data_IF_920133455743
#
_entry.id   IF_920133455743
#
_cell.length_a   1.000
_cell.length_b   1.000
_cell.length_c   1.000
_cell.angle_alpha   90.00
_cell.angle_beta   90.00
_cell.angle_gamma   90.00
#
_symmetry.space_group_name_H-M   'P 1'
#
loop_
_entity.id
_entity.type
_entity.pdbx_description
1 polymer ?
#
# COMPACT_ATOMS: atom_id res chain seq x y z
N UNK A 1 23.07 -12.31 22.43
CA UNK A 1 21.84 -11.62 22.77
C UNK A 1 21.67 -11.08 21.64
N UNK A 2 19.86 -10.74 21.61
CA UNK A 2 19.39 -9.78 20.46
C UNK A 2 19.95 -8.10 20.97
N UNK A 3 20.30 -7.59 20.07
CA UNK A 3 20.93 -6.48 20.01
C UNK A 3 20.19 -5.58 19.15
N UNK A 4 19.96 -4.27 18.99
CA UNK A 4 19.51 -3.05 18.32
C UNK A 4 20.22 -2.41 18.09
N UNK A 5 20.46 -1.68 17.01
CA UNK A 5 21.08 -0.45 16.45
C UNK A 5 19.98 0.51 16.03
N UNK A 6 20.50 1.95 15.72
CA UNK A 6 20.39 2.88 15.79
C UNK A 6 20.23 2.72 13.62
N UNK A 7 18.82 3.21 12.98
CA UNK A 7 19.54 3.07 11.18
C UNK A 7 19.98 4.97 10.61
N UNK A 8 21.01 4.52 10.64
CA UNK A 8 21.79 6.21 10.73
C UNK A 8 21.05 6.67 9.58
N UNK A 9 20.26 6.21 8.43
CA UNK A 9 19.33 7.36 7.69
C UNK A 9 18.29 7.66 8.30
N UNK A 10 17.58 6.92 9.10
CA UNK A 10 16.49 7.30 9.43
C UNK A 10 15.98 7.56 11.01
N UNK A 11 17.12 7.16 11.39
CA UNK A 11 17.31 7.42 13.01
C UNK A 11 16.20 6.50 13.69
N UNK A 12 16.09 5.62 13.29
CA UNK A 12 15.05 4.65 13.73
C UNK A 12 15.94 3.57 14.49
N UNK A 13 14.84 2.99 15.73
CA UNK A 13 16.21 2.03 16.10
C UNK A 13 15.20 0.35 15.67
N UNK A 14 16.26 -0.47 15.51
CA UNK A 14 15.42 -2.01 14.61
C UNK A 14 16.62 -2.91 15.22
N UNK A 15 15.85 -3.72 15.50
CA UNK A 15 16.37 -5.34 15.66
C UNK A 15 17.54 -5.50 15.18
N UNK A 16 18.46 -5.87 15.46
CA UNK A 16 19.78 -6.44 14.77
C UNK A 16 19.97 -7.89 15.41
N UNK A 17 20.06 -9.30 14.21
CA UNK A 17 20.54 -10.08 14.45
C UNK A 17 21.31 -10.81 14.36
N UNK A 18 22.47 -9.61 14.07
CA UNK A 18 23.79 -9.68 13.73
C UNK A 18 25.18 -9.62 14.81
N UNK A 19 25.84 -10.37 14.29
CA UNK A 19 26.58 -10.68 15.58
C UNK A 19 28.08 -9.66 15.21
N UNK A 20 28.92 -9.38 16.49
CA UNK A 20 29.33 -7.94 16.98
C UNK A 20 30.81 -8.04 15.30
N UNK A 21 30.42 -6.80 14.77
CA UNK A 21 31.69 -6.65 13.72
C UNK A 21 30.65 -6.98 11.75
N UNK A 22 29.32 -7.09 12.25
CA UNK A 22 28.77 -8.16 11.03
C UNK A 22 27.16 -6.90 10.87
N UNK A 23 27.47 -5.80 11.39
CA UNK A 23 26.01 -5.67 10.81
C UNK A 23 25.97 -4.73 9.39
N UNK A 24 24.80 -5.14 8.87
CA UNK A 24 24.81 -4.29 7.65
C UNK A 24 24.87 -2.86 7.86
N UNK A 25 24.64 -2.28 8.62
CA UNK A 25 25.03 -1.02 8.64
C UNK A 25 26.21 -0.53 8.87
N UNK A 26 27.18 -1.14 8.91
CA UNK A 26 28.66 -0.98 9.30
C UNK A 26 29.47 -1.91 10.86
N UNK A 27 30.30 -1.99 10.57
CA UNK A 27 31.31 -2.28 11.88
C UNK A 27 31.57 -1.50 12.84
N UNK A 28 31.15 -0.23 12.62
CA UNK A 28 31.31 0.97 13.25
C UNK A 28 30.20 1.32 14.21
N UNK A 29 28.88 0.46 13.91
CA UNK A 29 27.60 1.32 14.60
C UNK A 29 27.72 0.36 15.81
N UNK A 30 27.06 1.37 16.95
CA UNK A 30 26.81 1.10 17.90
C UNK A 30 25.71 0.36 18.22
N UNK A 31 25.41 -1.12 18.97
CA UNK A 31 24.68 -2.00 19.29
C UNK A 31 24.38 -1.70 21.06
N UNK A 32 22.71 -1.95 21.05
CA UNK A 32 22.29 -1.77 21.98
C UNK A 32 21.60 -3.26 22.78
N UNK A 33 21.77 -3.33 23.81
CA UNK A 33 20.85 -4.63 24.86
C UNK A 33 20.26 -4.33 24.51
N UNK A 34 19.34 -3.25 25.09
CA UNK A 34 18.09 -3.25 25.54
C UNK A 34 17.29 -2.30 24.33
N UNK A 35 16.04 -2.18 24.05
CA UNK A 35 15.34 -1.33 22.72
C UNK A 35 15.08 -0.02 23.76
N UNK A 36 14.40 0.40 24.58
CA UNK A 36 14.59 1.68 25.49
C UNK A 36 15.87 2.57 25.59
N UNK A 37 17.10 1.81 25.26
CA UNK A 37 18.54 2.47 25.54
C UNK A 37 18.50 2.58 23.76
N UNK A 38 18.07 1.55 22.79
CA UNK A 38 18.46 2.34 21.52
C UNK A 38 17.58 3.51 21.27
N UNK A 39 16.11 3.35 21.61
CA UNK A 39 15.09 4.34 21.51
C UNK A 39 15.47 5.72 22.19
N UNK A 40 16.11 6.04 23.66
CA UNK A 40 16.39 7.05 24.05
C UNK A 40 17.73 7.44 23.11
N UNK A 41 18.80 6.72 22.37
CA UNK A 41 19.68 7.36 21.27
C UNK A 41 19.27 8.01 20.80
N UNK A 42 18.28 7.27 20.01
CA UNK A 42 17.85 7.59 18.58
C UNK A 42 16.95 9.03 18.76
N UNK A 43 16.30 9.32 20.11
CA UNK A 43 15.70 10.33 20.13
C UNK A 43 16.98 11.47 20.54
N UNK A 44 18.03 11.42 21.18
CA UNK A 44 18.61 11.78 21.29
C UNK A 44 19.42 12.50 19.72
N UNK A 45 20.08 11.58 19.07
CA UNK A 45 20.57 11.79 17.73
C UNK A 45 19.41 12.52 16.76
N UNK A 46 17.82 12.80 17.10
CA UNK A 46 16.88 12.86 16.27
C UNK A 46 17.17 14.80 17.09
N UNK A 47 17.38 14.86 18.25
CA UNK A 47 17.17 16.08 19.02
C UNK A 47 17.99 16.67 18.75
N UNK A 48 19.51 16.46 18.50
CA UNK A 48 20.87 16.57 17.94
C UNK A 48 20.92 17.21 16.34
N UNK A 49 20.16 16.45 15.47
CA UNK A 49 20.03 16.48 13.75
C UNK A 49 19.17 17.72 14.00
N UNK A 50 18.46 17.63 14.53
CA UNK A 50 17.32 18.82 14.52
C UNK A 50 17.39 20.24 15.05
N UNK A 51 18.70 20.54 15.90
CA UNK A 51 19.32 21.06 16.12
C UNK A 51 20.16 21.78 14.87
N UNK A 52 20.48 21.35 13.66
CA UNK A 52 21.09 21.77 12.85
C UNK A 52 20.39 22.55 11.37
N UNK A 53 18.82 22.15 11.24
CA UNK A 53 18.42 22.19 9.99
C UNK A 53 17.01 23.22 10.42
N UNK A 54 17.39 24.82 10.92
CA UNK A 54 16.21 25.60 11.15
C UNK A 54 16.23 26.40 9.83
N UNK A 55 15.29 26.99 9.18
CA UNK A 55 14.34 27.09 9.77
C UNK A 55 13.05 26.74 8.69
N UNK A 56 13.22 26.19 7.46
CA UNK A 56 11.82 25.81 6.25
C UNK A 56 11.42 24.81 6.49
N UNK A 57 12.35 23.69 6.36
CA UNK A 57 11.14 22.19 6.29
C UNK A 57 10.54 22.36 7.74
N UNK A 58 11.20 22.91 8.80
CA UNK A 58 10.56 22.99 10.57
C UNK A 58 9.06 23.59 10.15
N UNK A 59 8.61 24.90 9.89
CA UNK A 59 7.81 25.28 9.82
C UNK A 59 7.20 24.71 9.27
N UNK A 60 6.90 23.90 7.73
CA UNK A 60 6.25 23.15 6.95
C UNK A 60 6.11 21.79 7.71
N UNK A 61 6.94 21.47 8.12
CA UNK A 61 6.38 20.13 9.42
C UNK A 61 5.70 20.28 10.08
N UNK A 62 6.18 21.57 11.06
CA UNK A 62 5.01 22.20 12.09
C UNK A 62 3.66 22.25 11.72
N UNK A 63 3.73 23.03 10.30
CA UNK A 63 2.43 23.11 10.10
C UNK A 63 1.47 22.21 9.71
N UNK A 64 2.06 21.47 8.66
CA UNK A 64 1.62 20.00 8.85
C UNK A 64 0.98 18.77 9.96
N UNK A 65 2.01 19.47 11.22
CA UNK A 65 1.82 18.66 12.22
C UNK A 65 0.72 19.13 13.28
N UNK A 66 0.65 21.36 13.01
CA UNK A 66 -0.39 21.46 13.51
C UNK A 66 -1.54 21.60 13.27
N UNK A 67 -1.96 21.30 11.52
CA UNK A 67 -2.66 20.77 10.76
C UNK A 67 -3.69 19.76 11.04
N UNK A 68 -2.80 18.92 11.78
CA UNK A 68 -2.96 17.43 11.69
C UNK A 68 -3.79 17.13 13.31
N UNK A 69 -3.17 17.98 13.69
CA UNK A 69 -4.37 18.27 15.59
C UNK A 69 -5.74 18.74 15.56
N UNK A 70 -5.30 19.35 13.98
CA UNK A 70 -7.19 19.56 13.75
C UNK A 70 -8.19 18.22 13.92
N UNK A 71 -7.30 17.35 13.72
CA UNK A 71 -8.06 15.93 13.62
C UNK A 71 -8.36 15.01 15.15
N UNK A 72 -7.52 15.74 16.06
CA UNK A 72 -8.16 15.30 17.13
C UNK A 72 -9.44 15.27 17.90
N UNK A 73 -10.38 15.60 17.63
CA UNK A 73 -12.13 15.26 17.51
C UNK A 73 -12.47 13.66 17.46
N UNK A 74 -12.00 12.74 16.70
CA UNK A 74 -12.07 12.01 15.83
C UNK A 74 -11.83 11.09 16.89
N UNK A 75 -10.60 11.31 17.88
CA UNK A 75 -10.15 10.30 19.24
C UNK A 75 -11.36 10.92 20.00
N UNK A 76 -12.08 11.79 19.81
CA UNK A 76 -13.04 12.12 21.25
C UNK A 76 -14.53 10.86 20.74
N UNK A 77 -14.34 10.95 19.26
CA UNK A 77 -15.61 9.95 19.53
C UNK A 77 -15.64 8.42 19.56
N UNK A 78 -16.73 8.09 19.47
CA UNK A 78 -16.96 6.43 18.97
C UNK A 78 -16.67 6.02 17.56
N UNK A 79 -15.99 4.84 17.70
CA UNK A 79 -15.37 3.92 16.48
C UNK A 79 -15.96 4.44 15.58
N UNK A 80 -17.36 4.30 15.98
CA UNK A 80 -18.99 3.96 14.61
C UNK A 80 -19.46 5.91 14.09
N UNK A 81 -18.87 6.33 15.18
CA UNK A 81 -18.73 7.84 14.58
C UNK A 81 -17.77 8.46 13.90
N UNK A 82 -17.01 7.29 14.52
CA UNK A 82 -15.17 8.50 14.07
C UNK A 82 -15.16 7.64 12.51
N UNK A 83 -15.81 6.04 12.20
CA UNK A 83 -16.01 5.91 10.85
C UNK A 83 -17.15 6.70 10.24
N UNK A 84 -18.44 6.87 10.18
CA UNK A 84 -19.19 8.10 10.10
C UNK A 84 -18.60 9.44 9.75
N UNK A 85 -18.06 9.62 10.15
CA UNK A 85 -17.23 11.34 9.92
C UNK A 85 -15.91 10.71 9.00
N UNK A 86 -15.79 9.94 8.75
CA UNK A 86 -14.30 9.36 7.81
C UNK A 86 -15.44 8.99 6.50
N UNK A 87 -16.42 8.93 6.33
CA UNK A 87 -17.21 8.16 5.30
C UNK A 87 -17.76 9.49 4.56
N UNK A 88 -18.40 10.57 6.00
CA UNK A 88 -18.50 11.64 5.04
C UNK A 88 -18.04 13.46 4.85
N UNK A 89 -16.31 12.91 5.27
CA UNK A 89 -16.05 14.21 4.71
C UNK A 89 -15.22 14.18 3.17
N UNK A 90 -15.36 15.48 2.71
CA UNK A 90 -14.44 16.00 1.98
C UNK A 90 -13.36 16.64 2.17
N UNK A 91 -12.48 16.52 2.82
CA UNK A 91 -11.00 16.76 3.47
C UNK A 91 -10.15 15.72 3.06
N UNK A 92 -9.58 16.20 2.36
CA UNK A 92 -8.94 15.45 1.61
C UNK A 92 -7.67 14.81 1.97
N UNK A 93 -6.99 16.13 2.98
CA UNK A 93 -5.76 15.92 3.85
C UNK A 93 -6.07 15.58 4.41
N UNK A 94 -7.35 14.99 5.61
CA UNK A 94 -7.39 13.93 6.60
C UNK A 94 -7.60 12.92 5.96
N UNK A 95 -7.88 12.54 4.94
CA UNK A 95 -8.63 11.18 4.23
C UNK A 95 -6.59 10.46 4.00
N UNK A 96 -5.73 11.68 3.43
CA UNK A 96 -4.24 11.12 3.03
C UNK A 96 -3.59 11.07 4.57
N UNK A 97 -4.16 12.06 5.16
CA UNK A 97 -3.07 11.86 6.82
C UNK A 97 -3.65 10.12 7.46
N UNK A 98 -5.08 9.95 7.22
CA UNK A 98 -5.39 8.66 7.57
C UNK A 98 -4.89 7.65 7.13
N UNK A 99 -4.92 7.14 5.95
CA UNK A 99 -3.88 6.62 5.58
C UNK A 99 -2.32 6.25 5.20
N UNK A 100 -1.82 7.37 5.80
CA UNK A 100 -0.72 7.38 5.99
C UNK A 100 -0.07 7.49 7.48
N UNK A 101 -1.39 6.78 8.36
CA UNK A 101 -0.97 6.69 9.46
C UNK A 101 -0.45 8.01 10.45
N UNK A 102 -0.56 9.20 9.87
CA UNK A 102 -0.43 10.51 10.45
C UNK A 102 -1.21 11.05 11.56
N UNK A 103 -2.29 10.45 11.61
CA UNK A 103 -3.73 11.06 12.11
C UNK A 103 -3.31 9.87 13.57
N UNK A 104 -3.26 9.97 14.72
CA UNK A 104 -3.88 9.57 16.02
C UNK A 104 -3.32 7.75 16.20
N UNK A 105 -2.76 7.79 17.96
CA UNK A 105 -2.05 6.45 18.16
C UNK A 105 -3.60 5.58 17.84
N UNK A 106 -4.57 5.87 18.04
CA UNK A 106 -5.76 4.98 18.54
C UNK A 106 -6.51 4.56 16.86
N UNK A 107 -6.21 5.11 16.05
CA UNK A 107 -6.67 4.57 13.97
C UNK A 107 -5.61 4.16 14.09
N UNK A 108 -4.60 3.92 14.29
CA UNK A 108 -3.45 3.10 14.06
C UNK A 108 -3.72 2.00 14.65
N UNK A 109 -4.36 1.23 15.65
CA UNK A 109 -4.45 0.25 16.14
C UNK A 109 -5.48 -0.84 15.45
N UNK A 110 -6.91 0.28 14.65
CA UNK A 110 -8.02 -0.47 14.04
C UNK A 110 -7.72 -0.02 12.46
N UNK A 111 -7.28 -1.08 11.30
CA UNK A 111 -7.21 -1.01 9.71
C UNK A 111 -8.50 0.04 9.60
N UNK A 112 -9.40 -0.30 10.47
CA UNK A 112 -11.06 -0.18 9.88
C UNK A 112 -11.13 1.16 9.12
N UNK A 113 -10.46 2.10 10.14
CA UNK A 113 -10.37 3.33 9.70
C UNK A 113 -9.72 4.10 7.94
N UNK A 114 -8.57 3.33 8.21
CA UNK A 114 -7.68 3.15 7.16
C UNK A 114 -8.56 2.94 5.44
N UNK A 115 -9.24 1.71 5.95
CA UNK A 115 -10.17 1.03 5.00
C UNK A 115 -11.32 2.26 4.81
N UNK A 116 -11.80 3.08 5.38
CA UNK A 116 -13.25 3.53 5.08
C UNK A 116 -12.43 4.98 4.15
N UNK A 117 -11.00 5.09 4.75
CA UNK A 117 -10.44 6.55 4.55
C UNK A 117 -10.36 6.10 2.81
N UNK A 118 -9.66 4.47 2.42
CA UNK A 118 -9.76 4.67 1.38
C UNK A 118 -10.69 4.06 0.07
N UNK A 119 -12.23 3.82 1.03
CA UNK A 119 -12.93 3.85 -0.09
C UNK A 119 -13.98 5.12 -0.22
N UNK A 120 -13.25 6.68 0.70
CA UNK A 120 -14.01 7.72 0.47
C UNK A 120 -13.89 8.56 -1.40
N UNK A 121 -15.35 8.49 -1.70
CA UNK A 121 -15.24 9.47 -2.75
C UNK A 121 -14.25 10.40 -3.50
N UNK A 122 -13.87 11.34 -2.14
CA UNK A 122 -13.18 12.16 -1.97
C UNK A 122 -11.38 12.30 -2.18
N UNK A 123 -11.10 11.09 -1.84
CA UNK A 123 -9.63 10.72 -1.73
C UNK A 123 -9.22 10.65 -3.12
N UNK A 124 -8.46 11.87 -3.00
CA UNK A 124 -7.16 12.40 -4.29
C UNK A 124 -6.78 11.10 -5.40
N UNK A 125 -6.85 11.82 -6.30
CA UNK A 125 -6.65 10.91 -7.92
C UNK A 125 -5.07 10.71 -7.42
N UNK A 126 -3.97 11.50 -7.23
CA UNK A 126 -2.99 11.75 -7.41
C UNK A 126 -2.83 10.34 -5.78
N UNK A 127 -3.37 10.32 -4.59
CA UNK A 127 -3.29 9.62 -3.46
C UNK A 127 -3.25 7.60 -4.27
N UNK A 128 -4.43 7.47 -4.96
CA UNK A 128 -4.87 6.71 -5.75
C UNK A 128 -3.95 5.93 -6.86
N UNK A 129 -3.53 6.62 -7.50
CA UNK A 129 -2.14 6.51 -8.52
C UNK A 129 -0.95 6.57 -8.06
N UNK A 130 -0.53 6.82 -6.37
CA UNK A 130 0.40 6.21 -6.13
C UNK A 130 0.49 5.22 -5.41
N UNK A 131 -1.00 4.45 -5.12
CA UNK A 131 -0.67 3.43 -4.70
C UNK A 131 -1.00 2.12 -5.15
N UNK A 132 -1.57 2.84 -6.59
CA UNK A 132 -1.69 1.73 -8.18
C UNK A 132 -0.33 1.46 -8.70
N UNK A 133 0.86 2.78 -8.21
CA UNK A 133 2.06 2.59 -8.78
C UNK A 133 3.12 2.10 -8.56
N UNK A 134 2.92 1.99 -6.96
CA UNK A 134 3.82 0.91 -6.08
C UNK A 134 2.99 0.21 -4.80
N UNK A 135 2.08 -1.14 -5.79
CA UNK A 135 0.84 -1.46 -4.54
C UNK A 135 1.69 -2.27 -3.54
N UNK A 136 2.89 -2.69 -4.07
CA UNK A 136 3.83 -3.45 -3.02
C UNK A 136 4.34 -2.93 -1.64
N UNK A 137 3.74 -1.80 -1.66
CA UNK A 137 4.15 -0.92 -0.45
C UNK A 137 3.10 -0.99 0.81
N UNK A 138 1.89 -1.64 0.37
CA UNK A 138 0.34 -1.44 0.82
C UNK A 138 0.38 -3.01 1.19
N UNK A 139 -0.90 -3.22 2.17
CA UNK A 139 -1.42 -4.47 2.44
C UNK A 139 -2.40 -4.74 1.73
N UNK A 140 -2.68 -6.05 1.40
CA UNK A 140 -3.66 -6.77 0.62
C UNK A 140 -5.13 -5.55 0.86
N UNK A 141 -5.25 -6.17 1.85
CA UNK A 141 -6.88 -5.56 2.40
C UNK A 141 -6.87 -4.31 2.49
N UNK A 142 -5.65 -3.48 2.30
CA UNK A 142 -5.93 -1.82 1.73
C UNK A 142 -5.88 -1.59 0.14
N UNK A 143 -5.46 -2.49 0.05
CA UNK A 143 -5.49 -2.75 -1.58
C UNK A 143 -7.37 -3.29 -2.56
N UNK A 144 -7.43 -4.23 -1.41
CA UNK A 144 -9.12 -4.38 -1.39
C UNK A 144 -10.09 -3.41 -1.32
N UNK A 145 -9.87 -2.59 -0.23
CA UNK A 145 -10.70 -1.66 0.29
C UNK A 145 -10.71 -0.64 -1.04
N UNK A 146 -9.24 -0.32 -1.34
CA UNK A 146 -8.90 0.84 -2.28
C UNK A 146 -9.76 0.32 -3.59
N UNK A 147 -9.61 -0.75 -3.93
CA UNK A 147 -11.09 -0.84 -5.49
C UNK A 147 -12.39 -0.79 -5.17
N UNK A 148 -12.67 -0.87 -3.83
CA UNK A 148 -14.32 -0.29 -3.43
C UNK A 148 -13.91 1.30 -3.82
N UNK A 149 -13.49 2.13 -4.06
CA UNK A 149 -13.10 3.45 -3.66
C UNK A 149 -13.88 3.78 -5.49
N UNK A 150 -15.06 4.80 -5.48
CA UNK A 150 -15.58 4.57 -6.94
C UNK A 150 -15.00 5.41 -7.32
N UNK A 151 -13.55 6.40 -7.36
CA UNK A 151 -12.94 6.80 -8.40
C UNK A 151 -11.82 6.31 -8.91
N UNK A 152 -11.86 4.75 -8.36
CA UNK A 152 -10.57 4.37 -8.76
C UNK A 152 -10.84 3.70 -10.56
N UNK A 153 -10.22 4.10 -11.63
CA UNK A 153 -11.15 3.34 -12.61
C UNK A 153 -10.41 2.30 -13.16
N UNK A 154 -10.95 1.54 -13.82
CA UNK A 154 -11.19 -0.48 -14.75
C UNK A 154 -9.55 -0.32 -14.70
N UNK A 155 -8.39 0.81 -15.28
CA UNK A 155 -7.39 0.63 -16.06
C UNK A 155 -6.69 0.24 -14.56
N UNK A 156 -6.72 1.65 -13.34
CA UNK A 156 -6.35 1.16 -12.22
C UNK A 156 -6.39 0.21 -11.24
N UNK A 157 -7.65 -0.69 -11.62
CA UNK A 157 -8.11 -2.02 -11.01
C UNK A 157 -6.70 -2.95 -11.36
N UNK A 158 -6.71 -3.06 -12.68
CA UNK A 158 -5.91 -3.78 -14.05
C UNK A 158 -4.50 -3.31 -13.20
N UNK A 159 -4.07 -2.45 -12.94
CA UNK A 159 -2.15 -2.63 -12.32
C UNK A 159 -2.38 -2.86 -10.99
N UNK A 160 -3.86 -3.08 -10.44
CA UNK A 160 -3.46 -3.63 -9.14
C UNK A 160 -3.11 -5.33 -9.34
N UNK A 161 -4.03 -5.40 -10.24
CA UNK A 161 -4.01 -7.23 -10.52
C UNK A 161 -2.58 -7.56 -10.57
N UNK A 162 -1.62 -6.55 -11.68
CA UNK A 162 -0.31 -6.82 -12.20
C UNK A 162 0.45 -6.66 -11.52
N UNK A 163 0.33 -6.06 -9.34
CA UNK A 163 0.96 -5.88 -8.69
C UNK A 163 0.83 -6.96 -7.99
N UNK A 164 -0.27 -8.12 -8.26
CA UNK A 164 -0.26 -9.17 -7.18
C UNK A 164 -0.82 -10.44 -8.01
N UNK A 165 0.31 -10.90 -9.00
CA UNK A 165 -0.78 -12.11 -10.09
C UNK A 165 -0.78 -13.09 -9.49
N UNK A 166 0.01 -13.35 -8.45
CA UNK A 166 0.43 -14.58 -7.32
C UNK A 166 -1.11 -14.93 -6.49
N UNK A 167 -1.49 -14.14 -6.23
CA UNK A 167 -2.64 -13.84 -5.32
C UNK A 167 -4.02 -14.57 -5.72
N UNK A 168 -4.42 -15.76 -6.04
CA UNK A 168 -5.60 -15.75 -6.46
C UNK A 168 -6.39 -15.22 -5.79
N UNK A 169 -6.77 -14.82 -4.52
CA UNK A 169 -8.34 -14.49 -3.85
C UNK A 169 -8.23 -13.02 -4.50
N UNK A 170 -7.02 -12.07 -4.35
CA UNK A 170 -6.91 -10.23 -4.71
C UNK A 170 -7.62 -10.95 -6.36
N UNK A 171 -7.09 -11.45 -6.90
CA UNK A 171 -7.33 -11.39 -8.66
C UNK A 171 -8.74 -11.75 -8.65
N UNK A 172 -9.41 -12.56 -8.05
CA UNK A 172 -10.52 -13.29 -8.14
C UNK A 172 -11.50 -12.23 -7.85
N UNK A 173 -11.43 -11.29 -6.55
CA UNK A 173 -12.01 -10.37 -6.07
C UNK A 173 -12.04 -9.11 -7.06
N UNK A 174 -10.94 -8.38 -7.63
CA UNK A 174 -11.03 -7.38 -8.47
C UNK A 174 -11.30 -7.64 -9.71
N UNK A 175 -11.17 -9.06 -10.26
CA UNK A 175 -11.73 -9.10 -11.40
C UNK A 175 -13.29 -9.30 -11.57
N UNK A 176 -14.02 -9.73 -10.23
CA UNK A 176 -15.52 -10.03 -10.09
C UNK A 176 -16.33 -8.51 -9.60
N UNK A 177 -15.45 -7.31 -10.08
CA UNK A 177 -15.87 -6.11 -9.74
C UNK A 177 -16.84 -5.66 -10.68
N UNK A 178 -18.11 -4.88 -10.64
CA UNK A 178 -19.21 -4.71 -11.61
C UNK A 178 -18.05 -3.50 -12.40
N UNK A 179 -17.44 -2.76 -12.37
CA UNK A 179 -16.64 -1.98 -13.15
C UNK A 179 -15.41 -2.67 -14.08
N UNK A 180 -15.40 -3.65 -13.73
CA UNK A 180 -14.49 -4.43 -14.34
C UNK A 180 -15.17 -4.73 -15.93
N UNK A 181 -15.24 -4.48 -17.17
CA UNK A 181 -15.57 -4.40 -18.08
C UNK A 181 -14.85 -5.60 -18.76
N UNK A 182 -16.01 -6.13 -19.93
CA UNK A 182 -15.35 -7.09 -20.86
C UNK A 182 -14.20 -6.63 -21.48
N UNK A 183 -13.69 -5.69 -22.04
CA UNK A 183 -13.06 -4.69 -22.86
C UNK A 183 -11.75 -4.83 -21.67
N UNK A 184 -11.94 -4.61 -20.58
CA UNK A 184 -10.41 -4.68 -19.56
C UNK A 184 -10.04 -5.71 -19.37
N UNK A 185 -11.16 -6.28 -19.22
CA UNK A 185 -10.46 -8.04 -19.29
C UNK A 185 -10.01 -8.44 -20.69
N UNK A 186 -9.88 -8.16 -21.75
CA UNK A 186 -10.05 -8.57 -23.07
C UNK A 186 -8.30 -7.92 -22.90
N UNK A 187 -7.89 -6.57 -22.44
CA UNK A 187 -7.09 -6.06 -22.10
C UNK A 187 -6.08 -6.73 -21.29
N UNK A 188 -6.36 -6.98 -20.21
CA UNK A 188 -5.76 -7.67 -19.43
C UNK A 188 -4.99 -9.49 -20.31
N UNK A 189 -5.73 -9.70 -20.99
CA UNK A 189 -5.71 -11.25 -21.78
C UNK A 189 -4.77 -11.06 -22.85
N UNK A 190 -4.90 -9.69 -23.64
CA UNK A 190 -3.82 -9.30 -24.64
C UNK A 190 -2.15 -8.79 -23.55
N UNK A 191 -2.34 -8.60 -22.41
CA UNK A 191 -1.25 -7.86 -22.22
C UNK A 191 -0.23 -9.26 -21.28
N UNK A 192 -0.90 -10.01 -20.64
CA UNK A 192 -0.62 -11.54 -20.39
C UNK A 192 0.18 -12.25 -21.58
N UNK A 193 -0.69 -11.81 -22.80
CA UNK A 193 0.49 -12.50 -24.24
C UNK A 193 1.79 -12.35 -24.41
N UNK A 194 1.94 -10.94 -23.88
CA UNK A 194 3.05 -10.73 -24.00
C UNK A 194 4.44 -10.71 -23.50
N UNK A 195 4.05 -10.87 -21.99
CA UNK A 195 4.50 -10.82 -20.69
C UNK A 195 5.21 -12.24 -20.39
N UNK A 196 6.64 -12.53 -19.58
CA UNK A 196 6.75 -14.18 -19.11
C UNK A 196 6.21 -14.67 -18.33
N UNK A 197 5.59 -16.01 -19.23
CA UNK A 197 4.38 -16.83 -19.02
C UNK A 197 4.54 -17.37 -17.33
N UNK A 198 6.09 -17.02 -16.34
CA UNK A 198 6.22 -18.16 -15.09
C UNK A 198 5.09 -17.17 -13.87
N UNK A 199 4.53 -16.10 -14.08
CA UNK A 199 3.91 -15.32 -12.76
C UNK A 199 2.10 -15.12 -13.02
N UNK A 200 1.77 -16.04 -13.72
CA UNK A 200 0.27 -15.78 -14.22
C UNK A 200 -0.81 -16.95 -14.50
N UNK A 201 -0.53 -18.15 -14.15
CA UNK A 201 -0.86 -19.27 -14.13
C UNK A 201 -2.75 -19.10 -12.92
N UNK A 202 -2.12 -18.08 -12.08
CA UNK A 202 -3.57 -18.34 -11.04
C UNK A 202 -4.49 -17.24 -11.64
N UNK A 203 -4.32 -15.90 -12.46
CA UNK A 203 -5.20 -15.21 -13.09
C UNK A 203 -6.05 -15.78 -14.23
N UNK A 204 -4.77 -16.69 -14.96
CA UNK A 204 -5.31 -17.43 -16.25
C UNK A 204 -6.67 -18.22 -15.60
N UNK A 205 -6.75 -18.79 -14.75
CA UNK A 205 -7.49 -19.61 -14.25
C UNK A 205 -8.94 -19.37 -13.42
N UNK A 206 -8.67 -18.16 -13.18
CA UNK A 206 -9.87 -17.04 -12.77
C UNK A 206 -10.24 -16.50 -13.89
N UNK A 207 -9.31 -16.24 -14.40
CA UNK A 207 -10.22 -15.18 -16.02
C UNK A 207 -11.53 -16.31 -16.40
N UNK A 208 -10.84 -17.42 -16.35
CA UNK A 208 -11.64 -18.99 -17.22
C UNK A 208 -13.37 -18.89 -16.59
N UNK A 209 -12.93 -18.70 -15.26
CA UNK A 209 -14.17 -18.57 -13.86
C UNK A 209 -15.64 -17.24 -14.35
N UNK A 210 -14.85 -16.42 -14.49
CA UNK A 210 -15.39 -15.09 -14.29
C UNK A 210 -16.34 -15.30 -15.26
N UNK A 211 -18.11 -14.44 -14.74
CA UNK A 211 -18.62 -14.20 -15.48
C UNK A 211 -19.00 -12.68 -16.31
N UNK A 212 -18.16 -12.23 -16.19
CA UNK A 212 -17.48 -11.19 -17.40
C UNK A 212 -16.69 -11.62 -18.31
N UNK A 213 -15.72 -12.44 -17.87
CA UNK A 213 -15.04 -12.69 -19.65
C UNK A 213 -16.00 -13.81 -20.47
N UNK A 214 -16.57 -13.72 -21.66
CA UNK A 214 -17.06 -14.21 -22.57
C UNK A 214 -16.22 -16.04 -22.53
N UNK A 215 -16.51 -17.11 -22.68
CA UNK A 215 -15.87 -17.83 -22.47
C UNK A 215 -15.51 -18.68 -24.38
N UNK A 216 -15.71 -17.80 -25.35
CA UNK A 216 -15.16 -18.02 -26.22
C UNK A 216 -13.98 -17.06 -26.48
N UNK A 217 -14.01 -16.08 -25.75
CA UNK A 217 -12.65 -15.10 -25.55
C UNK A 217 -11.90 -15.40 -25.20
N UNK A 218 -12.06 -16.35 -24.48
CA UNK A 218 -11.26 -17.17 -23.30
C UNK A 218 -10.00 -18.41 -24.22
N UNK A 219 -11.18 -18.67 -24.66
CA UNK A 219 -11.20 -20.22 -25.61
C UNK A 219 -10.17 -20.05 -26.99
N UNK A 220 -10.53 -18.44 -27.47
CA UNK A 220 -9.97 -18.00 -28.57
C UNK A 220 -8.28 -17.41 -27.89
N UNK A 221 -8.20 -16.98 -26.63
CA UNK A 221 -7.10 -16.60 -26.15
C UNK A 221 -6.35 -17.93 -26.09
N UNK A 222 -6.69 -18.94 -25.48
CA UNK A 222 -6.05 -20.17 -25.28
C UNK A 222 -5.51 -20.71 -26.30
N UNK A 223 -6.38 -20.88 -27.78
CA UNK A 223 -5.84 -21.29 -29.21
C UNK A 223 -4.78 -20.81 -29.68
N UNK A 224 -4.58 -19.53 -29.60
CA UNK A 224 -3.91 -18.69 -29.89
C UNK A 224 -2.45 -19.02 -29.23
N UNK A 225 -2.57 -18.99 -28.14
CA UNK A 225 -1.00 -19.50 -27.42
C UNK A 225 -1.10 -20.76 -27.55
N UNK A 226 -1.66 -21.95 -27.78
CA UNK A 226 -1.12 -23.03 -28.23
C UNK A 226 -0.67 -23.16 -29.21
N UNK A 227 -0.82 -22.51 -30.30
CA UNK A 227 0.05 -22.25 -31.65
C UNK A 227 0.94 -21.86 -31.37
N UNK A 228 0.93 -20.63 -30.76
CA UNK A 228 2.75 -20.05 -30.33
C UNK A 228 3.31 -20.72 -29.83
N UNK A 229 2.79 -21.28 -28.81
CA UNK A 229 4.14 -22.54 -28.23
C UNK A 229 4.81 -23.36 -29.08
N UNK A 230 3.69 -24.10 -30.39
CA UNK A 230 4.31 -24.70 -30.89
C UNK A 230 5.20 -24.63 -32.19
N UNK A 231 4.90 -23.41 -32.49
CA UNK A 231 6.36 -22.49 -33.37
C UNK A 231 7.28 -22.14 -33.05
N UNK A 232 7.30 -22.35 -31.37
CA UNK A 232 8.83 -21.92 -30.82
C UNK A 232 9.38 -22.83 -30.31
N UNK A 233 8.93 -24.28 -30.53
CA UNK A 233 9.64 -25.06 -30.15
C UNK A 233 10.21 -25.88 -31.15
#
# INVERSE_FOLDING_TARGET
MATYHINPYTGVPGFCPAKEGQCPYGSHMKHYDAWEIAQSVADQIRADRFKEYEDIERQDRKREWDSLKTYDYLETLSDEDAIKAIQATNDVDLLSAIIDGQVLVRLQDDPQFVYEALRNQYLSDNKIQNMVQAPELYTQDALIALEDNPNLDSMARVELVRGYPQDTMFVEEILNNPGITKDVILEILADLKNENKAKWPPVVSRLSMNKNCPKSVFEEWLHDRRLNSMMNS
#
